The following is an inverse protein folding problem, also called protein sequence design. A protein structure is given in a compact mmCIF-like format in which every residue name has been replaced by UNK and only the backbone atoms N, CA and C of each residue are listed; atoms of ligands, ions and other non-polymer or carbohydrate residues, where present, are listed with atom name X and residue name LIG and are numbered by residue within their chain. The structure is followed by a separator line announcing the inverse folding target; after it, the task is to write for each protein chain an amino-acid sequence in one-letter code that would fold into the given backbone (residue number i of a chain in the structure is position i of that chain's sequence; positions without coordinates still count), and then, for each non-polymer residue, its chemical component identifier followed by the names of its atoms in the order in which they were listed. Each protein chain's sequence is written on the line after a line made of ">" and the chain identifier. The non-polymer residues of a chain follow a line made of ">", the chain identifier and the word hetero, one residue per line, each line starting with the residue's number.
data_IF_968580872649
#
_entry.id   IF_968580872649
#
_cell.length_a   1.000
_cell.length_b   1.000
_cell.length_c   1.000
_cell.angle_alpha   90.00
_cell.angle_beta   90.00
_cell.angle_gamma   90.00
#
_symmetry.space_group_name_H-M   'P 1'
#
loop_
_entity.id
_entity.type
_entity.pdbx_description
1 polymer ?
#
# COMPACT_ATOMS: atom_id res chain seq x y z
N UNK A 1 10.80 -0.59 -19.00
CA UNK A 1 12.01 -1.33 -18.56
C UNK A 1 12.34 -2.13 -17.42
N UNK A 2 12.28 -3.32 -17.89
CA UNK A 2 12.54 -4.20 -16.39
C UNK A 2 13.59 -4.31 -16.02
N UNK A 3 13.67 -4.22 -14.32
CA UNK A 3 14.78 -4.35 -13.61
C UNK A 3 15.47 -5.90 -13.96
N UNK A 4 16.48 -5.86 -14.83
CA UNK A 4 17.16 -7.54 -15.38
C UNK A 4 18.19 -7.02 -14.53
N UNK A 5 18.58 -8.45 -14.01
CA UNK A 5 19.48 -8.54 -13.21
C UNK A 5 21.16 -8.13 -13.89
N UNK A 6 21.40 -6.97 -13.45
CA UNK A 6 22.45 -6.44 -13.93
C UNK A 6 23.39 -6.44 -13.46
N UNK A 7 24.87 -7.33 -13.23
CA UNK A 7 25.98 -7.46 -12.66
C UNK A 7 27.14 -5.66 -12.54
N UNK A 8 27.25 -5.27 -11.76
CA UNK A 8 27.51 -3.85 -11.76
C UNK A 8 28.71 -4.30 -10.40
N UNK A 9 30.37 -4.14 -10.78
CA UNK A 9 31.42 -4.01 -9.79
C UNK A 9 31.57 -3.15 -9.11
N UNK A 10 31.29 -3.34 -7.30
CA UNK A 10 31.24 -2.64 -6.35
C UNK A 10 32.05 -1.46 -6.71
N UNK A 11 33.44 -1.95 -7.32
CA UNK A 11 34.56 -0.79 -7.30
C UNK A 11 34.61 0.54 -8.53
N UNK A 12 33.86 -0.11 -9.56
CA UNK A 12 32.84 0.82 -10.19
C UNK A 12 31.66 2.20 -10.20
N UNK A 13 31.22 1.92 -8.76
CA UNK A 13 30.29 3.01 -8.63
C UNK A 13 30.74 3.18 -7.09
N UNK A 14 31.74 2.72 -6.15
CA UNK A 14 31.86 3.00 -4.57
C UNK A 14 32.67 4.49 -4.94
N UNK A 15 32.71 5.46 -4.34
CA UNK A 15 33.68 6.50 -4.03
C UNK A 15 34.72 6.49 -3.98
N UNK A 16 35.30 5.54 -3.30
CA UNK A 16 36.32 5.07 -2.32
C UNK A 16 36.49 3.53 -1.83
N UNK A 17 36.62 2.58 -3.48
CA UNK A 17 36.34 1.07 -2.60
C UNK A 17 37.27 0.15 -1.91
N UNK A 18 37.04 -0.06 -1.07
CA UNK A 18 38.12 -0.66 -0.44
C UNK A 18 38.70 -2.27 -1.04
N UNK A 19 39.73 -2.39 -1.73
CA UNK A 19 40.50 -3.23 -2.83
C UNK A 19 40.60 -4.44 -2.00
N UNK A 20 40.38 -4.96 -0.82
CA UNK A 20 40.56 -5.72 -0.45
C UNK A 20 39.43 -6.48 -0.02
N UNK A 21 38.34 -5.95 0.15
CA UNK A 21 36.88 -6.16 0.26
C UNK A 21 36.74 -7.05 -0.95
N UNK A 22 35.67 -8.05 -0.99
CA UNK A 22 34.60 -9.00 -2.60
C UNK A 22 33.64 -8.17 -2.79
N UNK A 23 33.49 -8.58 -3.96
CA UNK A 23 32.00 -8.26 -4.21
C UNK A 23 30.77 -8.89 -2.85
N UNK A 24 31.07 -10.10 -2.82
CA UNK A 24 30.12 -10.67 -2.32
C UNK A 24 30.55 -10.21 -0.39
N UNK A 25 31.24 -9.78 -0.11
CA UNK A 25 31.48 -9.13 1.53
C UNK A 25 30.29 -7.94 1.62
N UNK A 26 31.09 -6.84 0.42
CA UNK A 26 29.91 -6.22 0.21
C UNK A 26 28.63 -6.23 0.47
N UNK A 27 27.48 -6.78 -0.09
CA UNK A 27 26.45 -7.42 -0.67
C UNK A 27 26.39 -8.21 0.49
N UNK A 28 27.22 -8.85 1.61
CA UNK A 28 26.90 -9.44 2.78
C UNK A 28 26.56 -8.38 3.75
N UNK A 29 27.37 -7.30 3.86
CA UNK A 29 27.46 -6.32 4.66
C UNK A 29 26.29 -5.59 4.19
N UNK A 30 25.80 -5.32 3.19
CA UNK A 30 24.86 -4.21 2.76
C UNK A 30 23.71 -4.89 3.17
N UNK A 31 23.62 -6.32 3.28
CA UNK A 31 22.11 -6.69 3.57
C UNK A 31 22.14 -7.07 4.90
N UNK A 32 22.95 -7.12 5.46
CA UNK A 32 22.84 -7.13 7.26
C UNK A 32 22.64 -6.22 7.75
N UNK A 33 23.34 -4.65 6.75
CA UNK A 33 23.20 -3.00 7.88
C UNK A 33 22.18 -2.37 7.34
N UNK A 34 21.40 -2.83 5.83
CA UNK A 34 20.67 -1.60 5.28
C UNK A 34 19.34 -2.57 5.19
N UNK A 35 19.07 -3.81 5.52
CA UNK A 35 17.47 -4.94 5.25
C UNK A 35 17.35 -5.35 6.83
N UNK A 36 16.38 -4.67 6.86
CA UNK A 36 15.23 -5.64 8.50
C UNK A 36 15.41 -7.03 8.67
N UNK A 37 16.00 -7.73 9.55
CA UNK A 37 16.16 -8.60 9.99
C UNK A 37 14.99 -9.31 9.73
N UNK A 38 13.68 -9.41 10.23
CA UNK A 38 12.54 -9.86 9.64
C UNK A 38 12.54 -9.82 7.94
N UNK A 39 13.08 -8.96 7.36
CA UNK A 39 12.85 -8.99 5.70
C UNK A 39 14.02 -9.96 5.27
N UNK A 40 15.53 -9.72 6.35
CA UNK A 40 16.21 -10.71 5.78
C UNK A 40 16.32 -12.20 5.94
N UNK A 41 15.09 -13.00 7.38
CA UNK A 41 15.17 -13.74 7.03
C UNK A 41 13.88 -14.27 6.07
N UNK A 42 12.92 -13.69 5.47
CA UNK A 42 12.40 -13.64 4.32
C UNK A 42 13.07 -14.46 3.33
N UNK A 43 14.14 -13.17 3.09
CA UNK A 43 15.41 -13.60 1.80
C UNK A 43 15.74 -14.72 1.85
N UNK A 44 16.49 -14.91 2.82
CA UNK A 44 16.66 -16.51 3.37
C UNK A 44 16.17 -17.63 3.36
N UNK A 45 14.69 -17.32 3.60
CA UNK A 45 14.05 -19.01 3.28
C UNK A 45 13.52 -18.82 1.68
N UNK A 46 13.03 -17.77 1.89
CA UNK A 46 11.88 -17.33 0.61
C UNK A 46 13.15 -17.45 -1.18
N UNK A 47 13.83 -16.78 -1.16
CA UNK A 47 14.93 -16.00 -2.24
C UNK A 47 14.36 -14.48 -2.41
N UNK A 48 15.01 -14.00 -2.78
CA UNK A 48 14.64 -12.62 -3.61
C UNK A 48 13.35 -12.55 -3.92
N UNK A 49 12.28 -11.92 -3.72
CA UNK A 49 11.21 -11.85 -4.20
C UNK A 49 11.44 -10.94 -5.99
N UNK A 50 11.95 -11.53 -7.04
CA UNK A 50 11.72 -10.72 -7.92
C UNK A 50 10.61 -10.62 -8.82
N UNK A 51 10.48 -9.91 -9.01
CA UNK A 51 9.15 -9.25 -10.08
C UNK A 51 7.88 -8.77 -9.12
N UNK A 52 8.10 -8.75 -7.53
CA UNK A 52 7.39 -7.90 -6.46
C UNK A 52 6.76 -6.30 -7.09
N UNK A 53 7.94 -5.84 -7.60
CA UNK A 53 7.87 -4.42 -8.00
C UNK A 53 6.94 -4.36 -9.23
N UNK A 54 6.75 -5.22 -9.71
CA UNK A 54 5.88 -5.04 -11.41
C UNK A 54 4.29 -5.31 -10.71
N UNK A 55 4.38 -6.48 -9.70
CA UNK A 55 2.74 -6.18 -8.86
C UNK A 55 2.49 -5.10 -8.45
N UNK A 56 3.91 -4.06 -7.74
CA UNK A 56 3.39 -2.78 -7.01
C UNK A 56 3.15 -1.97 -7.86
N UNK A 57 3.23 -1.74 -8.86
CA UNK A 57 2.94 -0.66 -10.45
C UNK A 57 1.90 -1.41 -10.95
N UNK A 58 1.24 -2.11 -10.65
CA UNK A 58 -0.23 -2.53 -11.38
C UNK A 58 -1.57 -1.52 -11.08
N UNK A 59 -2.09 -1.44 -11.97
CA UNK A 59 -3.11 -0.33 -11.57
C UNK A 59 -4.42 -0.69 -10.99
N UNK A 60 -5.00 -0.15 -10.60
CA UNK A 60 -6.81 -0.77 -10.44
C UNK A 60 -7.24 0.48 -10.21
N UNK A 61 -8.50 0.54 -10.54
CA UNK A 61 -9.31 2.07 -10.54
C UNK A 61 -10.30 1.84 -9.17
N UNK A 62 -9.83 2.61 -8.36
CA UNK A 62 -10.57 2.74 -7.25
C UNK A 62 -11.03 3.93 -5.96
N UNK A 63 -11.56 3.67 -5.06
CA UNK A 63 -12.12 5.23 -4.37
C UNK A 63 -11.74 4.55 -2.88
N UNK A 64 -11.87 5.82 -1.83
CA UNK A 64 -12.53 5.33 -0.55
C UNK A 64 -13.96 5.74 -0.34
N UNK A 65 -14.93 4.90 0.39
CA UNK A 65 -16.08 4.92 0.64
C UNK A 65 -16.18 5.12 2.24
N UNK A 66 -16.85 5.97 2.88
CA UNK A 66 -17.43 5.96 3.88
C UNK A 66 -18.77 5.25 3.81
N UNK A 67 -18.90 4.18 5.41
CA UNK A 67 -20.12 3.68 5.53
C UNK A 67 -20.08 4.37 6.83
N UNK A 68 -20.86 5.63 7.45
CA UNK A 68 -20.99 5.91 8.62
C UNK A 68 -22.30 5.12 9.29
N UNK A 69 -22.95 5.37 10.67
CA UNK A 69 -23.95 4.84 11.11
C UNK A 69 -24.87 5.75 10.90
N UNK A 70 -25.16 7.02 11.03
CA UNK A 70 -25.90 7.81 10.49
C UNK A 70 -26.80 8.38 9.65
N UNK A 71 -25.30 8.14 8.28
CA UNK A 71 -25.70 8.23 6.96
C UNK A 71 -25.15 9.61 6.60
N UNK A 72 -24.83 10.39 7.46
CA UNK A 72 -24.42 11.72 7.51
C UNK A 72 -22.89 12.49 7.00
N UNK A 73 -22.18 11.52 7.48
CA UNK A 73 -20.87 11.75 7.33
C UNK A 73 -19.87 10.79 5.97
N UNK A 74 -19.30 11.72 5.25
CA UNK A 74 -18.43 11.21 3.78
C UNK A 74 -17.13 11.32 3.84
N UNK A 75 -16.47 10.86 3.47
CA UNK A 75 -14.88 10.86 2.45
C UNK A 75 -14.71 12.38 1.85
N UNK A 76 -13.99 13.73 2.58
CA UNK A 76 -14.01 14.78 2.62
C UNK A 76 -12.50 15.06 1.50
N UNK A 77 -11.35 13.83 2.27
CA UNK A 77 -10.02 14.03 1.36
C UNK A 77 -9.63 12.98 1.60
N UNK A 78 -8.30 13.02 1.19
CA UNK A 78 -7.34 11.75 1.78
C UNK A 78 -5.97 12.11 1.17
N UNK A 79 -5.05 11.64 2.20
CA UNK A 79 -3.23 11.36 1.46
C UNK A 79 -2.80 9.81 1.43
N UNK A 80 -2.81 9.48 0.63
CA UNK A 80 -2.46 8.10 -0.13
C UNK A 80 -1.13 8.11 -0.36
N UNK A 81 -0.45 6.90 0.29
CA UNK A 81 1.26 6.77 -0.48
C UNK A 81 0.81 5.18 -0.72
N UNK A 82 0.87 5.04 -1.79
CA UNK A 82 1.19 3.41 -2.30
C UNK A 82 2.42 2.12 -2.49
N UNK A 83 2.08 1.06 -2.69
CA UNK A 83 3.12 0.21 -2.29
C UNK A 83 4.27 0.65 -3.54
N UNK A 84 3.66 0.95 -4.69
CA UNK A 84 4.97 1.49 -5.65
C UNK A 84 5.90 2.87 -5.34
N UNK A 85 5.28 3.44 -4.36
CA UNK A 85 5.79 4.96 -3.97
C UNK A 85 5.15 6.23 -4.47
N UNK A 86 4.14 6.20 -5.46
CA UNK A 86 3.54 6.76 -6.18
C UNK A 86 2.76 7.62 -5.06
N UNK A 87 2.41 8.59 -5.01
CA UNK A 87 1.39 9.29 -3.98
C UNK A 87 0.33 10.37 -4.25
N UNK A 88 -0.34 10.74 -3.47
CA UNK A 88 -1.68 11.35 -4.17
C UNK A 88 -2.07 12.18 -2.58
N UNK A 89 -2.44 13.07 -2.93
CA UNK A 89 -3.24 14.12 -1.73
C UNK A 89 -4.59 15.08 -2.64
N UNK A 90 -5.56 15.13 -1.51
CA UNK A 90 -6.94 15.23 -2.20
C UNK A 90 -7.38 16.53 -1.07
N UNK A 91 -7.26 17.79 -1.25
CA UNK A 91 -7.32 18.34 0.24
C UNK A 91 -8.88 18.85 0.30
N UNK A 92 -9.79 18.09 1.57
CA UNK A 92 -10.68 18.69 1.67
C UNK A 92 -11.87 18.59 0.68
N UNK A 93 -11.87 17.88 -0.70
CA UNK A 93 -12.73 18.01 -1.89
C UNK A 93 -13.51 16.78 -1.53
N UNK A 94 -14.66 16.87 -1.40
CA UNK A 94 -15.55 15.62 -1.12
C UNK A 94 -16.13 15.13 -2.46
N UNK A 95 -16.15 16.04 -3.76
CA UNK A 95 -16.30 16.00 -4.65
C UNK A 95 -14.58 14.68 -5.87
N UNK A 96 -14.03 15.53 -5.58
CA UNK A 96 -12.81 14.98 -6.27
C UNK A 96 -12.37 13.46 -5.24
N UNK A 97 -12.93 13.28 -3.71
CA UNK A 97 -12.14 12.29 -3.16
C UNK A 97 -13.19 11.41 -3.39
N UNK A 98 -14.75 11.42 -3.74
CA UNK A 98 -15.75 10.42 -4.07
C UNK A 98 -15.35 10.10 -5.24
N UNK A 99 -14.71 10.51 -6.58
CA UNK A 99 -14.20 9.70 -7.56
C UNK A 99 -13.58 8.63 -7.48
N UNK A 100 -13.61 7.85 -8.49
CA UNK A 100 -12.74 6.44 -8.99
C UNK A 100 -11.45 6.96 -9.63
N UNK A 101 -9.86 6.94 -8.76
CA UNK A 101 -9.07 7.14 -9.68
C UNK A 101 -8.51 5.69 -9.71
N UNK A 102 -7.68 6.02 -11.03
CA UNK A 102 -6.63 4.70 -11.70
C UNK A 102 -4.96 4.94 -10.33
N UNK A 103 -5.17 3.55 -9.59
CA UNK A 103 -4.23 3.81 -8.80
C UNK A 103 -3.41 2.74 -7.96
N UNK A 104 -2.19 2.30 -8.17
CA UNK A 104 -1.29 1.52 -7.81
C UNK A 104 -2.24 1.00 -6.00
N UNK A 105 -1.84 -0.48 -5.52
CA UNK A 105 -2.45 -0.62 -4.21
C UNK A 105 -1.81 0.25 -3.11
N UNK A 106 -2.63 0.56 -2.46
CA UNK A 106 -2.63 1.56 -1.24
C UNK A 106 -1.75 1.12 0.18
N UNK A 107 -0.52 1.63 0.26
CA UNK A 107 0.10 1.61 1.62
C UNK A 107 -0.13 2.17 2.91
N UNK A 108 -0.23 3.55 2.59
CA UNK A 108 -0.98 4.18 4.30
C UNK A 108 -1.42 5.21 3.43
N UNK A 109 -2.56 5.34 4.45
CA UNK A 109 -3.87 6.23 4.15
C UNK A 109 -4.10 7.14 4.86
N UNK A 110 -4.11 8.17 5.13
CA UNK A 110 -4.73 9.38 6.23
C UNK A 110 -6.28 9.89 5.05
N UNK A 111 -7.37 9.31 5.45
CA UNK A 111 -8.71 9.76 5.11
C UNK A 111 -9.30 10.65 6.02
N UNK A 112 -9.43 12.39 5.20
CA UNK A 112 -10.99 12.79 6.14
C UNK A 112 -11.98 13.19 5.85
N UNK A 113 -12.58 12.58 7.04
CA UNK A 113 -14.26 13.06 7.11
C UNK A 113 -15.01 14.53 7.12
N UNK A 114 -15.70 14.44 7.74
CA UNK A 114 -16.50 15.97 7.67
C UNK A 114 -15.90 16.25 9.40
N UNK A 115 -16.11 15.74 10.36
CA UNK A 115 -15.34 15.76 11.57
C UNK A 115 -14.27 15.20 12.19
N UNK A 116 -13.79 14.04 11.48
CA UNK A 116 -12.79 13.19 11.64
C UNK A 116 -12.17 12.93 10.56
N UNK A 117 -10.73 12.33 11.51
CA UNK A 117 -9.81 11.46 10.23
C UNK A 117 -9.27 10.01 10.64
N UNK A 118 -8.30 9.83 9.92
CA UNK A 118 -8.43 8.23 10.11
C UNK A 118 -6.77 8.07 9.04
N UNK A 119 -6.24 7.43 9.40
CA UNK A 119 -4.85 6.63 9.25
C UNK A 119 -4.73 5.16 9.22
N UNK A 120 -4.99 4.74 8.13
CA UNK A 120 -4.84 3.55 8.11
C UNK A 120 -3.45 2.78 6.97
N UNK A 121 -2.50 1.54 7.61
CA UNK A 121 -1.76 1.11 6.84
C UNK A 121 -2.42 -0.08 6.94
N UNK A 122 -2.41 -0.32 5.30
CA UNK A 122 -2.38 -1.83 4.65
C UNK A 122 -1.33 -2.46 4.32
N UNK A 123 -1.62 -4.21 4.68
CA UNK A 123 -0.79 -5.42 4.44
C UNK A 123 -0.63 -5.78 2.92
N UNK A 124 0.31 -5.28 2.20
CA UNK A 124 0.42 -6.06 0.57
C UNK A 124 -0.11 -6.92 0.10
N UNK A 125 0.53 -8.06 1.02
CA UNK A 125 -0.13 -9.55 0.70
C UNK A 125 -1.42 -9.61 0.43
N UNK A 126 -1.81 -9.02 1.36
CA UNK A 126 -3.54 -9.25 1.59
C UNK A 126 -4.03 -8.07 0.23
N UNK A 127 -3.44 -6.83 -0.06
CA UNK A 127 -4.16 -6.26 -0.88
C UNK A 127 -4.06 -6.92 -2.68
N UNK A 128 -2.87 -7.28 -2.63
CA UNK A 128 -2.52 -7.88 -4.04
C UNK A 128 -3.27 -8.80 -4.23
N UNK A 129 -3.95 -9.62 -3.33
CA UNK A 129 -4.46 -10.67 -3.26
C UNK A 129 -5.94 -10.80 -3.63
N UNK A 130 -6.62 -9.51 -2.83
CA UNK A 130 -7.78 -9.25 -2.72
C UNK A 130 -8.10 -8.54 -4.21
N UNK A 131 -7.67 -7.21 -4.50
CA UNK A 131 -7.48 -6.31 -5.69
C UNK A 131 -7.07 -7.65 -6.97
N UNK A 132 -6.21 -8.59 -6.79
CA UNK A 132 -5.60 -9.49 -7.70
C UNK A 132 -7.15 -10.31 -7.86
N UNK A 133 -7.40 -10.77 -7.43
CA UNK A 133 -8.51 -11.68 -7.30
C UNK A 133 -10.01 -10.89 -7.95
N UNK A 134 -10.25 -9.55 -7.80
CA UNK A 134 -11.08 -9.03 -8.28
C UNK A 134 -10.92 -8.56 -9.59
N UNK A 135 -9.72 -8.19 -9.72
CA UNK A 135 -9.07 -8.11 -11.56
C UNK A 135 -9.27 -8.97 -12.47
N UNK A 136 -8.75 -10.32 -11.62
CA UNK A 136 -9.38 -11.70 -12.36
C UNK A 136 -10.75 -11.97 -12.92
N UNK A 137 -11.37 -10.93 -11.69
CA UNK A 137 -13.09 -11.94 -11.74
C UNK A 137 -13.82 -10.83 -12.44
N UNK A 138 -13.60 -10.02 -12.81
CA UNK A 138 -14.43 -8.51 -12.99
C UNK A 138 -13.18 -7.28 -13.31
N UNK A 139 -12.51 -7.49 -14.36
CA UNK A 139 -11.46 -6.56 -14.54
C UNK A 139 -11.16 -5.41 -15.32
N UNK A 140 -12.87 -4.74 -15.52
CA UNK A 140 -13.09 -3.35 -15.90
C UNK A 140 -14.27 -3.26 -14.80
N UNK A 141 -14.08 -3.38 -13.86
CA UNK A 141 -15.29 -3.13 -12.72
C UNK A 141 -14.28 -2.31 -11.42
N UNK A 142 -14.81 -1.03 -11.66
CA UNK A 142 -14.12 -0.03 -9.80
C UNK A 142 -14.24 -1.12 -8.30
N UNK A 143 -13.40 -0.64 -7.51
CA UNK A 143 -13.42 -1.05 -6.34
C UNK A 143 -13.66 -0.09 -5.65
N UNK A 144 -14.34 0.02 -4.86
CA UNK A 144 -14.46 0.83 -3.18
C UNK A 144 -14.11 0.11 -1.95
N UNK A 145 -12.92 0.52 -1.86
CA UNK A 145 -12.41 0.13 0.08
C UNK A 145 -13.78 1.05 0.95
N UNK A 146 -13.90 0.07 1.34
CA UNK A 146 -15.40 0.20 2.48
C UNK A 146 -14.46 0.76 3.60
N UNK A 147 -14.85 1.54 4.28
CA UNK A 147 -14.37 2.35 5.66
C UNK A 147 -15.34 2.49 6.88
N UNK A 148 -15.72 1.12 7.81
CA UNK A 148 -17.24 1.42 8.32
C UNK A 148 -16.73 1.60 9.43
N UNK A 149 -16.61 3.30 10.35
CA UNK A 149 -16.21 3.13 11.87
C UNK A 149 -17.29 1.99 12.45
N UNK A 150 -16.09 1.83 13.85
CA UNK A 150 -16.96 0.84 14.83
C UNK A 150 -17.34 2.03 16.39
N UNK A 151 -17.85 1.88 16.82
CA UNK A 151 -18.89 2.42 18.03
C UNK A 151 -17.99 3.69 18.43
N UNK A 152 -18.86 4.76 18.36
CA UNK A 152 -17.75 6.01 18.92
C UNK A 152 -16.45 5.99 18.17
N UNK A 153 -16.34 5.91 16.63
CA UNK A 153 -15.54 6.31 16.03
C UNK A 153 -13.90 5.58 16.32
N UNK A 154 -14.01 4.80 17.47
CA UNK A 154 -12.25 4.29 18.30
C UNK A 154 -11.72 3.44 17.50
N UNK A 155 -12.42 2.75 16.51
CA UNK A 155 -11.90 1.50 14.95
C UNK A 155 -12.46 1.82 14.43
N UNK A 156 -11.96 1.56 12.81
CA UNK A 156 -12.43 1.20 11.69
C UNK A 156 -12.60 0.10 11.21
N UNK A 157 -13.71 -0.86 10.91
CA UNK A 157 -13.47 -2.26 9.80
C UNK A 157 -13.28 -2.40 8.37
N UNK A 158 -12.43 -2.47 7.77
CA UNK A 158 -12.44 -2.34 6.32
C UNK A 158 -12.81 -3.30 5.82
N UNK A 159 -13.25 -3.16 4.44
CA UNK A 159 -13.63 -4.26 3.09
C UNK A 159 -13.27 -3.77 2.12
N UNK A 160 -13.34 -4.70 1.08
CA UNK A 160 -13.09 -4.18 -0.34
C UNK A 160 -14.19 -4.50 -1.21
N UNK A 161 -15.02 -3.66 -1.66
CA UNK A 161 -16.32 -4.21 -2.61
C UNK A 161 -16.04 -4.07 -4.11
N UNK A 162 -16.66 -4.93 -4.94
CA UNK A 162 -16.64 -5.10 -6.62
C UNK A 162 -17.88 -5.28 -6.66
N UNK A 163 -19.00 -4.39 -7.18
CA UNK A 163 -20.31 -4.89 -7.68
C UNK A 163 -20.84 -5.71 -6.44
N UNK A 164 -21.53 -6.22 -6.38
CA UNK A 164 -22.40 -6.91 -4.75
C UNK A 164 -21.35 -8.00 -4.16
N UNK A 165 -19.84 -8.61 -4.45
CA UNK A 165 -19.24 -9.10 -3.73
C UNK A 165 -18.39 -8.06 -2.73
N UNK A 166 -18.22 -8.12 -1.63
CA UNK A 166 -17.44 -7.85 -0.52
C UNK A 166 -16.57 -8.37 0.43
N UNK A 167 -15.17 -7.97 -0.41
CA UNK A 167 -14.50 -9.19 0.86
C UNK A 167 -13.76 -8.34 2.14
N UNK A 168 -14.02 -8.62 3.39
CA UNK A 168 -13.21 -8.07 4.52
C UNK A 168 -11.80 -8.19 4.79
N UNK A 169 -11.55 -7.29 4.92
CA UNK A 169 -9.89 -6.99 5.36
C UNK A 169 -9.90 -7.81 6.40
N UNK A 170 -8.64 -8.01 6.96
CA UNK A 170 -8.01 -8.85 7.77
C UNK A 170 -6.96 -8.27 8.57
N UNK A 171 -5.67 -8.11 7.37
CA UNK A 171 -4.76 -7.42 7.94
C UNK A 171 -4.42 -5.89 7.16
N UNK A 172 -4.66 -5.30 8.17
CA UNK A 172 -4.74 -3.93 8.67
C UNK A 172 -4.52 -3.19 10.20
N UNK A 173 -3.52 -1.89 9.94
CA UNK A 173 -3.77 -1.38 11.10
C UNK A 173 -4.05 0.16 10.90
N UNK A 174 -5.57 0.47 11.90
CA UNK A 174 -5.93 1.81 11.96
C UNK A 174 -4.71 2.27 12.89
N UNK A 175 -3.94 3.24 12.81
CA UNK A 175 -3.03 4.32 13.45
C UNK A 175 -3.83 5.29 14.70
N UNK A 176 -4.67 5.50 13.79
CA UNK A 176 -5.32 6.64 15.37
C UNK A 176 -6.75 7.30 14.64
N UNK A 177 -7.41 7.55 15.68
CA UNK A 177 -8.53 8.57 15.02
C UNK A 177 -8.38 10.01 15.89
N UNK A 178 -8.61 11.19 14.46
CA UNK A 178 -8.32 12.32 15.29
C UNK A 178 -9.70 13.57 14.83
N UNK A 179 -10.15 14.18 15.78
CA UNK A 179 -10.97 14.52 15.19
C UNK A 179 -12.36 14.77 16.60
N UNK A 180 -13.56 15.27 16.56
CA UNK A 180 -14.69 15.82 17.03
C UNK A 180 -14.19 17.22 18.32
#
# INVERSE_FOLDING_TARGET
>A
MQAKEVFVDKNDFIPNPDPSESQQQFFDIGFKYAVLDSIQTIIKEKGIPYGLWDKYREKFKYRFVLRPYDEKDIVTGFYLINYNGESRFVPHDSVAAAQYEESAIPYDASIYFKLYSTEIIFNDEEMLKVFGDFKKSDPDKPLDIIIKPTFEYEDFKLSVKCGDKEVPLTKYKVKGVWGG
#
